data_IF_276665316137
#
_entry.id   IF_276665316137
#
_cell.length_a   1.000
_cell.length_b   1.000
_cell.length_c   1.000
_cell.angle_alpha   90.00
_cell.angle_beta   90.00
_cell.angle_gamma   90.00
#
_symmetry.space_group_name_H-M   'P 1'
#
loop_
_entity.id
_entity.type
_entity.pdbx_description
1 polymer ?
#
# COMPACT_ATOMS: atom_id res chain seq x y z
N UNK A 1 27.74 -34.64 10.29
CA UNK A 1 27.08 -33.54 9.13
C UNK A 1 26.87 -32.36 10.15
N UNK A 2 27.54 -31.43 9.70
CA UNK A 2 27.96 -30.22 10.74
C UNK A 2 26.35 -29.40 10.96
N UNK A 3 25.77 -28.99 11.63
CA UNK A 3 24.93 -28.12 11.74
C UNK A 3 25.16 -26.38 11.59
N UNK A 4 24.29 -25.65 10.65
CA UNK A 4 25.17 -24.13 10.83
C UNK A 4 25.29 -23.59 12.26
N UNK A 5 24.50 -23.80 13.07
CA UNK A 5 24.10 -23.97 14.80
C UNK A 5 25.61 -23.59 15.47
N UNK A 6 26.57 -24.84 14.73
CA UNK A 6 27.87 -24.93 15.13
C UNK A 6 29.12 -23.90 14.40
N UNK A 7 28.74 -23.36 13.21
CA UNK A 7 29.78 -22.46 12.52
C UNK A 7 29.05 -21.11 11.86
N UNK A 8 29.58 -19.90 12.74
CA UNK A 8 29.59 -18.57 12.50
C UNK A 8 28.85 -18.18 10.77
N UNK A 9 27.88 -17.52 10.88
CA UNK A 9 27.61 -17.37 9.46
C UNK A 9 29.07 -16.37 8.41
N UNK A 10 29.43 -15.61 9.61
CA UNK A 10 30.88 -15.49 8.96
C UNK A 10 32.03 -16.45 8.51
N UNK A 11 32.09 -17.53 9.02
CA UNK A 11 32.62 -18.73 8.15
C UNK A 11 31.84 -19.21 7.41
N UNK A 12 31.10 -19.42 7.37
CA UNK A 12 29.76 -20.21 6.42
C UNK A 12 30.12 -19.40 5.05
N UNK A 13 30.37 -17.95 5.03
CA UNK A 13 30.25 -17.05 4.00
C UNK A 13 31.58 -17.10 3.37
N UNK A 14 32.76 -16.92 4.08
CA UNK A 14 33.96 -17.88 3.44
C UNK A 14 34.13 -19.51 2.81
N UNK A 15 33.20 -20.16 3.08
CA UNK A 15 32.85 -21.26 3.03
C UNK A 15 32.70 -21.12 1.22
N UNK A 16 31.35 -20.37 1.65
CA UNK A 16 30.75 -20.45 0.02
C UNK A 16 31.74 -19.14 -0.72
N UNK A 17 32.53 -18.96 -0.41
CA UNK A 17 33.29 -17.97 -1.26
C UNK A 17 32.69 -16.47 -1.55
N UNK A 18 31.71 -16.15 -0.35
CA UNK A 18 31.47 -14.51 -0.40
C UNK A 18 31.77 -13.79 0.43
N UNK A 19 32.49 -12.80 0.02
CA UNK A 19 32.29 -11.45 1.41
C UNK A 19 31.48 -11.06 2.03
N UNK A 20 31.27 -10.44 3.17
CA UNK A 20 30.55 -10.13 3.79
C UNK A 20 30.37 -8.44 2.98
N UNK A 21 31.35 -7.73 2.55
CA UNK A 21 30.87 -6.53 1.69
C UNK A 21 30.33 -7.08 0.64
N UNK A 22 30.24 -7.99 -0.27
CA UNK A 22 29.59 -8.20 -1.37
C UNK A 22 27.96 -8.61 -0.91
N UNK A 23 28.10 -9.46 0.42
CA UNK A 23 26.76 -9.64 0.75
C UNK A 23 25.77 -8.53 1.20
N UNK A 24 26.38 -7.30 2.13
CA UNK A 24 25.79 -5.83 2.23
C UNK A 24 25.35 -5.65 1.46
N UNK A 25 26.46 -5.61 -0.09
CA UNK A 25 25.99 -4.76 -1.42
C UNK A 25 24.50 -5.57 -1.88
N UNK A 26 25.01 -6.99 -2.27
CA UNK A 26 23.53 -7.34 -2.86
C UNK A 26 22.03 -7.24 -1.72
N UNK A 27 22.63 -7.19 -0.61
CA UNK A 27 21.37 -6.89 0.46
C UNK A 27 20.71 -5.84 0.46
N UNK A 28 21.76 -4.18 -0.08
CA UNK A 28 21.38 -3.10 0.31
C UNK A 28 21.57 -2.53 1.41
N UNK A 29 22.45 -3.22 2.13
CA UNK A 29 22.56 -2.83 4.04
C UNK A 29 23.87 -1.73 3.75
N UNK A 30 23.83 -1.07 5.23
CA UNK A 30 24.56 -0.74 5.30
C UNK A 30 26.07 -1.77 5.77
N UNK A 31 27.42 -1.74 5.80
CA UNK A 31 28.13 -2.90 6.73
C UNK A 31 27.86 -3.24 7.95
N UNK A 32 27.87 -1.69 8.69
CA UNK A 32 27.31 -1.96 10.27
C UNK A 32 26.40 -2.31 10.73
N UNK A 33 25.36 -2.28 9.80
CA UNK A 33 23.77 -2.74 9.48
C UNK A 33 24.10 -4.29 9.62
N UNK A 34 24.92 -4.92 8.26
CA UNK A 34 24.78 -6.22 8.02
C UNK A 34 25.64 -6.75 9.16
N UNK A 35 26.22 -6.17 10.34
CA UNK A 35 27.65 -7.24 10.75
C UNK A 35 26.72 -7.18 12.15
N UNK A 36 24.91 -6.46 12.70
CA UNK A 36 24.49 -6.14 13.84
C UNK A 36 23.31 -7.18 13.52
N UNK A 37 23.41 -6.92 12.31
CA UNK A 37 21.73 -8.38 11.82
C UNK A 37 22.33 -9.62 12.37
N UNK A 38 23.55 -9.85 11.53
CA UNK A 38 24.37 -11.09 11.49
C UNK A 38 24.15 -11.43 13.16
N UNK A 39 24.71 -10.47 14.05
CA UNK A 39 25.45 -10.78 15.47
C UNK A 39 23.40 -11.09 16.38
N UNK A 40 22.44 -10.57 15.91
CA UNK A 40 21.47 -10.91 15.98
C UNK A 40 20.57 -11.83 15.73
N UNK A 41 21.00 -12.48 14.60
CA UNK A 41 20.55 -13.71 14.13
C UNK A 41 21.51 -14.75 14.45
N UNK A 42 22.54 -15.01 15.08
CA UNK A 42 23.15 -15.52 15.43
C UNK A 42 23.12 -15.74 17.21
N UNK A 43 22.35 -15.02 17.66
CA UNK A 43 22.22 -14.68 19.31
C UNK A 43 20.71 -15.00 19.57
N UNK A 44 19.63 -15.61 18.32
CA UNK A 44 18.24 -15.84 18.37
C UNK A 44 17.61 -14.23 19.13
N UNK A 45 18.45 -13.20 18.63
CA UNK A 45 17.87 -12.23 19.03
C UNK A 45 16.97 -11.40 17.91
N UNK A 46 15.79 -10.60 17.90
CA UNK A 46 14.71 -10.29 16.78
C UNK A 46 15.53 -9.75 15.97
N UNK A 47 15.66 -9.30 14.45
CA UNK A 47 16.08 -8.40 13.81
C UNK A 47 14.88 -7.45 13.32
N UNK A 48 15.01 -6.15 13.80
CA UNK A 48 13.91 -5.38 13.69
C UNK A 48 13.15 -4.93 12.54
N UNK A 49 13.50 -5.60 11.04
CA UNK A 49 13.05 -5.63 9.89
C UNK A 49 12.42 -6.93 9.31
N UNK A 50 10.75 -7.13 9.65
CA UNK A 50 10.72 -8.58 9.39
C UNK A 50 11.08 -9.18 7.84
N UNK A 51 11.25 -8.10 6.83
CA UNK A 51 11.94 -8.14 5.82
C UNK A 51 13.57 -9.18 5.72
N UNK A 52 13.71 -8.73 6.75
CA UNK A 52 15.22 -8.60 7.05
C UNK A 52 15.57 -10.00 7.88
N UNK A 53 14.40 -10.14 8.44
CA UNK A 53 14.36 -11.10 8.96
C UNK A 53 13.83 -12.87 8.14
N UNK A 54 13.08 -12.26 7.39
CA UNK A 54 12.49 -13.81 6.50
C UNK A 54 13.94 -13.93 5.49
N UNK A 55 14.39 -12.88 5.03
CA UNK A 55 16.08 -13.13 4.14
C UNK A 55 16.97 -14.01 4.92
N UNK A 56 17.23 -13.59 5.78
CA UNK A 56 18.17 -13.82 7.09
C UNK A 56 17.59 -15.42 7.08
N UNK A 57 17.02 -15.55 7.23
CA UNK A 57 15.94 -17.40 8.16
C UNK A 57 15.97 -18.28 6.49
N UNK A 58 15.73 -17.59 4.91
CA UNK A 58 16.14 -18.21 3.84
C UNK A 58 17.43 -18.38 3.62
N UNK A 59 18.29 -17.51 3.95
CA UNK A 59 19.63 -18.08 3.58
C UNK A 59 20.69 -18.87 4.63
N UNK A 60 20.15 -18.88 6.22
CA UNK A 60 20.66 -19.35 7.16
C UNK A 60 19.92 -20.38 7.82
N UNK A 61 18.49 -20.69 7.72
CA UNK A 61 17.85 -20.74 8.90
C UNK A 61 17.48 -22.62 8.68
N UNK A 62 17.62 -23.20 7.69
CA UNK A 62 17.92 -24.90 7.57
C UNK A 62 18.62 -25.59 6.88
N UNK A 63 18.95 -26.28 7.67
CA UNK A 63 20.56 -26.83 6.54
C UNK A 63 21.55 -26.23 6.15
N UNK A 64 22.87 -26.75 6.18
CA UNK A 64 24.12 -26.21 4.89
C UNK A 64 23.50 -26.39 3.93
N UNK A 65 22.94 -24.81 3.16
CA UNK A 65 23.14 -25.14 1.82
C UNK A 65 24.13 -25.20 0.97
N UNK A 66 24.20 -25.86 -0.13
CA UNK A 66 25.51 -26.13 -1.18
C UNK A 66 25.64 -24.17 -1.63
N UNK A 67 26.54 -24.09 -2.00
CA UNK A 67 27.34 -23.22 -2.70
C UNK A 67 26.32 -22.51 -3.74
N UNK A 68 25.82 -23.55 -4.75
CA UNK A 68 24.70 -23.33 -6.09
C UNK A 68 23.35 -22.76 -5.09
N UNK A 69 23.27 -23.23 -4.30
CA UNK A 69 21.77 -23.20 -3.68
C UNK A 69 21.31 -21.98 -3.17
N UNK A 70 23.01 -21.33 -2.27
CA UNK A 70 23.33 -20.16 -1.51
C UNK A 70 22.93 -18.87 -2.15
N UNK A 71 23.84 -19.37 -3.14
CA UNK A 71 23.82 -18.02 -4.60
C UNK A 71 22.45 -17.97 -5.13
N UNK A 72 21.59 -18.55 -5.53
CA UNK A 72 20.74 -18.76 -6.32
C UNK A 72 19.53 -17.84 -5.47
N UNK A 73 19.65 -18.25 -3.79
CA UNK A 73 18.72 -18.09 -2.84
C UNK A 73 19.04 -16.50 -2.66
N UNK A 74 20.31 -16.23 -2.61
CA UNK A 74 20.68 -14.82 -2.44
C UNK A 74 20.60 -13.88 -4.00
N UNK A 75 20.47 -14.45 -4.72
CA UNK A 75 20.13 -13.75 -6.05
C UNK A 75 18.87 -13.35 -6.17
N UNK A 76 18.18 -14.37 -5.35
CA UNK A 76 16.56 -14.18 -5.59
C UNK A 76 15.83 -12.89 -4.38
N UNK A 77 16.83 -12.87 -3.14
CA UNK A 77 16.21 -12.10 -2.58
C UNK A 77 16.89 -10.20 -2.51
N UNK A 78 18.57 -10.45 -3.70
CA UNK A 78 18.59 -9.33 -4.46
C UNK A 78 17.75 -8.56 -5.45
N UNK A 79 17.19 -9.50 -5.91
CA UNK A 79 15.95 -9.27 -7.13
C UNK A 79 14.75 -8.83 -6.45
N UNK A 80 14.33 -9.27 -5.25
CA UNK A 80 13.10 -8.91 -4.86
C UNK A 80 13.72 -7.74 -4.03
N UNK A 81 14.61 -7.40 -3.06
CA UNK A 81 14.66 -6.10 -3.03
C UNK A 81 14.81 -5.04 -3.80
N UNK A 82 15.69 -5.07 -5.42
CA UNK A 82 15.77 -4.39 -6.35
C UNK A 82 14.21 -3.54 -6.92
N UNK A 83 13.56 -4.74 -7.29
CA UNK A 83 12.11 -5.01 -7.70
C UNK A 83 11.08 -3.99 -6.32
N UNK A 84 11.27 -4.20 -4.98
CA UNK A 84 10.68 -3.28 -4.34
C UNK A 84 11.46 -1.96 -4.50
N UNK A 85 12.58 -1.88 -4.46
CA UNK A 85 13.38 -0.66 -4.65
C UNK A 85 12.65 0.14 -6.09
N UNK A 86 12.88 -0.63 -6.86
CA UNK A 86 12.38 0.05 -8.24
C UNK A 86 10.66 0.78 -8.10
N UNK A 87 9.74 0.32 -7.47
CA UNK A 87 8.70 0.65 -6.90
C UNK A 87 8.30 1.54 -6.37
N UNK A 88 9.42 1.70 -5.30
CA UNK A 88 9.04 2.75 -4.04
C UNK A 88 8.51 2.28 -3.12
N UNK A 89 8.60 1.13 -2.49
CA UNK A 89 7.53 0.17 -1.61
C UNK A 89 8.50 -0.65 -0.44
N UNK A 90 9.43 -0.12 -0.71
CA UNK A 90 10.63 -1.04 0.07
C UNK A 90 10.94 -0.28 1.81
N UNK A 91 9.93 0.00 1.81
CA UNK A 91 9.50 0.79 3.52
C UNK A 91 8.18 -0.04 3.69
N UNK A 92 7.44 -0.88 3.00
CA UNK A 92 6.37 -1.69 3.05
C UNK A 92 6.46 -2.99 3.58
N UNK A 93 5.60 -3.41 4.53
CA UNK A 93 6.18 -4.84 5.05
C UNK A 93 5.94 -5.93 3.93
N UNK A 94 6.54 -6.72 3.87
CA UNK A 94 6.51 -7.80 2.89
C UNK A 94 5.54 -8.27 2.10
N UNK A 95 4.72 -8.47 2.97
CA UNK A 95 3.03 -9.36 2.38
C UNK A 95 2.45 -8.03 1.46
N UNK A 96 2.51 -6.52 1.96
CA UNK A 96 2.11 -5.06 1.51
C UNK A 96 2.67 -5.01 -0.27
N UNK A 97 3.48 -5.49 0.38
CA UNK A 97 4.99 -5.06 -1.66
C UNK A 97 4.63 -5.74 -1.97
N UNK A 98 4.68 -7.53 -2.04
CA UNK A 98 4.01 -8.15 -2.96
C UNK A 98 2.88 -7.87 -3.55
N UNK A 99 2.17 -7.61 -2.63
CA UNK A 99 0.20 -7.53 -3.51
C UNK A 99 0.27 -6.38 -4.06
N UNK A 100 1.12 -5.16 -4.02
CA UNK A 100 1.44 -3.87 -4.91
C UNK A 100 2.59 -4.42 -5.82
N UNK A 101 3.04 -5.31 -5.80
CA UNK A 101 4.11 -5.28 -6.88
C UNK A 101 3.43 -5.79 -8.07
N UNK A 102 2.69 -6.89 -7.50
CA UNK A 102 1.70 -8.41 -8.49
C UNK A 102 0.90 -7.06 -9.17
N UNK A 103 0.00 -6.04 -8.44
CA UNK A 103 -0.81 -5.21 -9.05
C UNK A 103 -0.08 -4.30 -9.86
N UNK A 104 0.87 -3.70 -9.73
CA UNK A 104 1.63 -2.78 -10.65
C UNK A 104 2.01 -3.42 -11.82
N UNK A 105 2.36 -5.39 -11.60
CA UNK A 105 2.32 -5.93 -12.99
C UNK A 105 1.48 -5.76 -13.58
N UNK A 106 0.15 -6.15 -12.96
CA UNK A 106 -0.75 -6.75 -13.72
C UNK A 106 -1.68 -5.91 -14.56
N UNK A 107 -1.77 -4.51 -13.89
CA UNK A 107 -1.96 -2.85 -14.43
C UNK A 107 -1.03 -2.47 -15.67
N UNK A 108 0.41 -2.24 -15.59
CA UNK A 108 0.85 -2.72 -16.20
C UNK A 108 1.33 -3.04 -17.61
N UNK A 109 0.86 -4.46 -17.32
CA UNK A 109 0.39 -5.61 -18.45
C UNK A 109 -0.90 -5.08 -19.45
N UNK A 110 -2.09 -4.47 -18.76
CA UNK A 110 -2.81 -3.98 -18.95
C UNK A 110 -2.81 -3.11 -20.00
N UNK A 111 -2.65 -1.82 -19.47
CA UNK A 111 -2.52 -0.19 -19.76
C UNK A 111 -1.28 -0.50 -21.52
N UNK A 112 -0.46 -1.37 -21.24
CA UNK A 112 0.48 -1.76 -22.39
C UNK A 112 -0.67 -2.23 -23.68
N UNK A 113 -1.47 -2.94 -23.44
CA UNK A 113 -2.49 -2.84 -24.40
C UNK A 113 -3.35 -1.91 -25.14
N UNK A 114 -3.86 -2.00 -26.53
CA UNK A 114 -5.00 -0.99 -26.83
C UNK A 114 -6.02 -1.84 -26.30
N UNK A 115 -7.28 -0.76 -26.13
CA UNK A 115 -8.47 -0.91 -25.49
C UNK A 115 -8.67 -1.12 -24.11
N UNK A 116 -7.52 -0.07 -23.70
CA UNK A 116 -7.84 -0.84 -21.98
C UNK A 116 -8.70 0.41 -21.42
N UNK A 117 -9.67 0.49 -19.98
CA UNK A 117 -10.82 1.09 -20.26
C UNK A 117 -10.06 1.79 -18.98
N UNK A 118 -10.12 3.01 -18.79
CA UNK A 118 -9.97 4.45 -17.61
C UNK A 118 -10.58 4.19 -16.68
N UNK A 119 -11.92 3.81 -16.63
CA UNK A 119 -12.81 3.71 -15.69
C UNK A 119 -12.63 2.94 -14.66
N UNK A 120 -12.01 1.23 -14.87
CA UNK A 120 -11.75 0.44 -14.14
C UNK A 120 -10.36 0.74 -13.64
N UNK A 121 -9.80 1.52 -14.08
CA UNK A 121 -8.64 2.22 -13.14
C UNK A 121 -8.91 3.40 -12.15
N UNK A 122 -9.96 4.27 -12.43
CA UNK A 122 -10.77 5.40 -11.83
C UNK A 122 -11.82 4.69 -10.71
N UNK A 123 -12.18 3.31 -10.95
CA UNK A 123 -13.03 2.27 -10.06
C UNK A 123 -11.83 1.66 -9.14
N UNK A 124 -10.31 1.12 -9.14
CA UNK A 124 -9.93 0.52 -8.44
C UNK A 124 -9.18 1.50 -7.77
N UNK A 125 -9.01 2.92 -8.04
CA UNK A 125 -8.48 4.09 -6.72
C UNK A 125 -9.60 4.53 -6.25
N UNK A 126 -11.07 4.35 -6.39
CA UNK A 126 -11.92 4.72 -6.10
C UNK A 126 -12.57 3.67 -4.57
N UNK A 127 -12.30 2.22 -4.75
CA UNK A 127 -11.81 1.26 -4.20
C UNK A 127 -10.74 1.70 -2.64
N UNK A 128 -9.61 1.57 -3.30
CA UNK A 128 -8.69 1.86 -2.41
C UNK A 128 -8.55 2.91 -1.50
N UNK A 129 -9.26 4.11 -1.99
CA UNK A 129 -9.31 4.88 -0.77
C UNK A 129 -10.61 4.77 -0.07
N UNK A 130 -11.59 4.53 -0.45
CA UNK A 130 -12.50 4.45 0.30
C UNK A 130 -13.06 3.47 1.20
N UNK A 131 -12.57 2.30 0.81
CA UNK A 131 -13.27 0.52 1.20
C UNK A 131 -12.98 0.90 3.04
N UNK A 132 -11.94 1.35 3.55
CA UNK A 132 -12.07 1.49 4.87
C UNK A 132 -12.97 1.88 5.55
N UNK A 133 -13.68 3.04 5.19
CA UNK A 133 -14.73 3.79 5.22
C UNK A 133 -16.09 3.93 4.41
N UNK A 134 -16.37 2.36 4.05
CA UNK A 134 -17.42 2.61 3.07
C UNK A 134 -17.32 0.91 3.51
N UNK A 135 -18.47 0.50 4.03
CA UNK A 135 -18.51 -1.33 4.47
C UNK A 135 -19.38 -1.97 3.02
N UNK A 136 -20.38 -1.12 1.86
CA UNK A 136 -20.84 -1.51 1.36
C UNK A 136 -19.78 -1.97 -0.01
N UNK A 137 -18.72 -1.12 -0.30
CA UNK A 137 -17.46 -1.11 -0.95
C UNK A 137 -17.01 -2.27 -0.81
N UNK A 138 -16.07 -2.48 0.76
CA UNK A 138 -15.49 -3.53 1.43
C UNK A 138 -16.73 -5.08 1.04
N UNK A 139 -17.81 -5.10 1.19
CA UNK A 139 -18.33 -6.35 1.22
C UNK A 139 -18.60 -6.91 -0.20
N UNK A 140 -18.61 -5.66 -1.23
CA UNK A 140 -18.60 -5.36 -2.61
C UNK A 140 -17.41 -6.20 -3.23
N UNK A 141 -16.08 -6.23 -2.89
CA UNK A 141 -14.70 -6.64 -2.73
C UNK A 141 -14.93 -7.55 -2.19
N UNK A 142 -15.51 -7.85 -1.50
CA UNK A 142 -14.78 -9.82 -0.79
C UNK A 142 -15.68 -10.54 -1.17
N UNK A 143 -17.13 -10.14 -1.93
CA UNK A 143 -17.88 -10.88 -2.72
C UNK A 143 -17.02 -11.70 -3.73
N UNK A 144 -16.27 -10.52 -4.42
CA UNK A 144 -15.95 -10.91 -5.40
C UNK A 144 -14.54 -11.92 -4.94
N UNK A 145 -14.09 -11.46 -4.14
CA UNK A 145 -13.22 -12.53 -3.67
C UNK A 145 -13.59 -13.81 -2.89
N UNK A 146 -14.58 -14.49 -2.85
CA UNK A 146 -15.36 -15.44 -2.22
C UNK A 146 -15.82 -16.21 -3.23
N UNK A 147 -16.58 -15.63 -4.58
CA UNK A 147 -17.03 -15.75 -5.60
C UNK A 147 -15.72 -16.59 -6.49
N UNK A 148 -14.96 -16.19 -6.34
CA UNK A 148 -13.83 -16.47 -7.27
C UNK A 148 -13.01 -17.57 -6.97
N UNK A 149 -12.94 -18.01 -5.83
CA UNK A 149 -12.22 -19.05 -4.67
C UNK A 149 -11.20 -18.49 -4.30
N UNK A 150 -10.47 -17.26 -4.42
CA UNK A 150 -9.67 -16.77 -3.77
C UNK A 150 -9.78 -16.27 -1.95
N UNK A 151 -10.97 -17.23 -1.42
CA UNK A 151 -10.84 -17.01 0.24
C UNK A 151 -11.71 -18.07 0.31
N UNK A 152 -11.88 -19.36 1.43
CA UNK A 152 -12.65 -20.02 1.62
C UNK A 152 -14.20 -19.71 2.07
N UNK A 153 -15.18 -20.33 1.07
CA UNK A 153 -16.24 -20.13 1.66
C UNK A 153 -16.76 -20.29 3.55
N UNK A 154 -15.93 -21.52 3.80
CA UNK A 154 -16.32 -21.43 5.01
C UNK A 154 -16.05 -20.32 6.21
N UNK A 155 -15.13 -19.82 5.61
CA UNK A 155 -14.50 -18.34 6.23
C UNK A 155 -15.55 -16.93 6.15
N UNK A 156 -17.12 -17.40 5.44
CA UNK A 156 -17.83 -16.07 5.23
C UNK A 156 -18.52 -15.86 7.09
N UNK A 157 -18.57 -14.93 7.32
CA UNK A 157 -19.44 -14.82 8.53
C UNK A 157 -20.49 -14.23 8.39
N UNK A 158 -21.13 -14.57 9.67
CA UNK A 158 -22.83 -14.15 9.19
C UNK A 158 -23.34 -12.97 8.93
N UNK A 159 -22.72 -11.60 9.43
CA UNK A 159 -22.90 -10.17 8.90
C UNK A 159 -23.17 -10.00 7.62
N UNK A 160 -22.07 -11.10 6.75
CA UNK A 160 -21.65 -10.76 5.19
C UNK A 160 -22.93 -11.26 4.19
N UNK A 161 -23.42 -12.68 5.08
CA UNK A 161 -24.86 -13.36 4.47
C UNK A 161 -25.35 -12.09 3.57
N UNK A 162 -26.28 -11.31 4.59
CA UNK A 162 -27.02 -10.30 3.82
C UNK A 162 -26.51 -9.74 2.73
N UNK A 163 -25.27 -9.22 2.85
CA UNK A 163 -24.73 -8.68 1.47
C UNK A 163 -24.45 -9.47 0.52
N UNK A 164 -24.06 -11.09 0.29
CA UNK A 164 -23.52 -11.20 -0.24
C UNK A 164 -24.96 -12.38 -1.26
N UNK A 165 -25.89 -12.34 -0.41
CA UNK A 165 -27.28 -12.99 -1.17
C UNK A 165 -27.77 -12.27 -2.15
N UNK A 166 -27.81 -10.40 -1.67
CA UNK A 166 -28.27 -9.41 -2.62
C UNK A 166 -27.44 -8.83 -3.53
N UNK A 167 -26.24 -8.82 -3.56
CA UNK A 167 -25.25 -8.13 -4.92
C UNK A 167 -25.49 -9.80 -5.48
N UNK A 168 -25.51 -10.96 -5.09
CA UNK A 168 -25.86 -12.74 -6.19
C UNK A 168 -26.93 -12.30 -6.75
N UNK A 169 -27.83 -11.79 -6.17
CA UNK A 169 -29.41 -11.57 -6.75
C UNK A 169 -29.28 -10.67 -7.90
N UNK A 170 -28.76 -9.76 -7.94
CA UNK A 170 -28.70 -8.34 -8.43
C UNK A 170 -27.88 -8.63 -9.55
N UNK A 171 -26.64 -9.50 -9.70
CA UNK A 171 -25.41 -9.56 -10.90
C UNK A 171 -26.45 -11.16 -11.43
N UNK A 172 -26.72 -12.14 -10.33
CA UNK A 172 -27.31 -13.00 -11.71
C UNK A 172 -28.70 -12.72 -12.50
N UNK A 173 -29.21 -11.54 -11.65
CA UNK A 173 -30.25 -11.20 -12.70
C UNK A 173 -29.71 -10.57 -14.01
N UNK A 174 -28.79 -9.54 -13.76
CA UNK A 174 -28.20 -9.06 -15.00
C UNK A 174 -27.42 -9.67 -16.13
N UNK A 175 -27.01 -10.86 -15.15
CA UNK A 175 -26.53 -11.82 -16.72
C UNK A 175 -27.39 -12.61 -17.46
N UNK A 176 -28.58 -12.76 -16.69
CA UNK A 176 -29.85 -13.03 -17.45
C UNK A 176 -30.64 -12.70 -17.94
N UNK A 177 -31.26 -10.93 -17.79
CA UNK A 177 -31.87 -10.18 -18.25
C UNK A 177 -31.59 -8.87 -18.14
N UNK A 178 -30.39 -7.91 -19.08
CA UNK A 178 -29.85 -7.28 -18.59
C UNK A 178 -30.73 -5.80 -19.27
N UNK A 179 -31.44 -6.16 -19.88
CA UNK A 179 -32.10 -4.89 -20.43
C UNK A 179 -33.45 -4.54 -19.16
N UNK A 180 -33.56 -5.81 -18.37
CA UNK A 180 -34.96 -5.88 -17.64
C UNK A 180 -34.70 -4.61 -16.35
N UNK A 181 -34.96 -3.88 -16.63
CA UNK A 181 -35.21 -2.14 -15.67
C UNK A 181 -36.55 -1.95 -15.27
N UNK A 182 -35.95 -1.14 -13.96
CA UNK A 182 -37.39 -0.69 -13.86
C UNK A 182 -36.92 1.08 -13.90
N UNK A 183 -37.72 2.01 -14.61
CA UNK A 183 -37.25 2.90 -14.58
C UNK A 183 -37.22 3.89 -14.09
N UNK A 184 -38.55 4.09 -13.08
CA UNK A 184 -37.88 4.86 -11.29
C UNK A 184 -36.72 4.13 -10.97
N UNK A 185 -36.17 3.23 -10.45
CA UNK A 185 -35.01 2.84 -9.97
C UNK A 185 -33.67 3.95 -10.65
N UNK A 186 -33.71 3.70 -12.09
CA UNK A 186 -33.25 4.39 -13.03
C UNK A 186 -33.14 5.98 -12.73
N UNK A 187 -34.10 6.45 -12.96
CA UNK A 187 -34.63 7.16 -12.14
C UNK A 187 -34.04 8.21 -10.87
N UNK A 188 -34.10 7.45 -9.91
CA UNK A 188 -33.69 7.29 -8.48
C UNK A 188 -32.16 7.30 -8.49
N UNK A 189 -31.28 6.54 -9.26
CA UNK A 189 -29.92 6.32 -9.69
C UNK A 189 -29.67 8.02 -10.17
N UNK A 190 -29.99 8.30 -11.40
CA UNK A 190 -29.84 9.68 -12.17
C UNK A 190 -29.74 10.57 -11.04
N UNK A 191 -30.96 10.75 -10.03
CA UNK A 191 -31.20 12.02 -9.05
C UNK A 191 -29.57 11.75 -7.99
N UNK A 192 -29.63 10.58 -7.62
CA UNK A 192 -28.50 10.20 -6.84
C UNK A 192 -26.88 10.86 -7.42
N UNK A 193 -26.74 10.56 -8.54
CA UNK A 193 -25.78 10.98 -9.04
C UNK A 193 -25.45 12.42 -9.00
N UNK A 194 -26.46 13.09 -9.31
CA UNK A 194 -26.70 14.70 -9.35
C UNK A 194 -26.40 15.00 -7.56
N UNK A 195 -26.98 14.63 -6.74
CA UNK A 195 -26.64 15.48 -5.39
C UNK A 195 -25.24 14.60 -5.21
N UNK A 196 -24.54 14.05 -5.50
CA UNK A 196 -23.13 13.37 -5.05
C UNK A 196 -22.22 14.63 -5.86
N UNK A 197 -22.63 14.89 -7.13
CA UNK A 197 -22.10 15.76 -7.87
C UNK A 197 -22.03 17.59 -7.65
N UNK A 198 -23.50 17.87 -6.98
CA UNK A 198 -23.64 18.93 -6.16
C UNK A 198 -22.92 19.23 -4.69
N UNK A 199 -22.70 18.01 -3.69
CA UNK A 199 -22.29 18.00 -2.91
C UNK A 199 -20.59 18.16 -2.74
N UNK A 200 -20.01 17.37 -4.17
CA UNK A 200 -18.71 18.16 -4.49
C UNK A 200 -18.33 19.13 -4.67
N UNK A 201 -19.40 19.28 -5.52
CA UNK A 201 -18.95 21.21 -5.67
C UNK A 201 -18.86 22.02 -4.83
N UNK A 202 -19.70 22.09 -4.06
CA UNK A 202 -19.99 23.02 -2.75
C UNK A 202 -18.67 22.03 -1.46
N UNK A 203 -18.28 21.26 -1.23
CA UNK A 203 -17.08 21.14 -0.56
C UNK A 203 -16.26 21.60 -1.58
N UNK A 204 -16.23 21.74 -2.81
CA UNK A 204 -14.87 22.07 -3.31
C UNK A 204 -14.92 23.93 -3.05
N UNK A 205 -15.85 24.29 -3.15
CA UNK A 205 -16.19 26.27 -3.21
C UNK A 205 -15.94 26.54 -1.39
N UNK A 206 -16.09 25.55 -0.92
CA UNK A 206 -15.79 26.26 0.59
C UNK A 206 -14.22 25.71 0.97
N UNK A 207 -14.02 25.13 0.38
CA UNK A 207 -12.50 24.54 0.74
C UNK A 207 -11.65 25.81 0.23
N UNK A 208 -12.02 26.49 -1.03
CA UNK A 208 -11.50 27.52 -1.72
C UNK A 208 -11.86 28.74 -1.02
N UNK A 209 -13.33 28.65 -0.33
CA UNK A 209 -13.20 29.45 0.80
C UNK A 209 -13.01 30.26 2.04
N UNK A 210 -12.14 28.79 2.30
CA UNK A 210 -11.45 28.69 3.48
C UNK A 210 -9.98 28.87 3.20
N UNK A 211 -9.71 28.34 2.39
CA UNK A 211 -8.00 28.95 1.70
C UNK A 211 -7.87 30.15 1.74
N UNK A 212 -8.83 31.12 0.63
CA UNK A 212 -8.54 32.36 0.41
C UNK A 212 -8.53 33.10 2.35
N UNK A 213 -9.78 32.79 2.83
CA UNK A 213 -10.15 33.60 4.28
C UNK A 213 -8.58 33.77 5.20
N UNK A 214 -8.09 32.42 5.02
CA UNK A 214 -6.66 32.14 5.26
C UNK A 214 -5.34 32.34 5.02
N UNK A 215 -5.67 33.32 3.93
CA UNK A 215 -4.96 34.03 2.62
C UNK A 215 -4.64 35.17 3.46
N UNK A 216 -6.17 35.95 3.37
CA UNK A 216 -6.42 37.22 3.56
C UNK A 216 -5.77 37.42 5.11
N UNK A 217 -6.53 36.41 6.25
CA UNK A 217 -6.04 36.92 7.41
C UNK A 217 -4.47 36.50 7.84
N UNK A 218 -3.32 36.02 7.30
CA UNK A 218 -2.20 35.58 7.66
C UNK A 218 -1.94 37.10 6.80
N UNK A 219 -2.08 37.74 5.43
CA UNK A 219 -1.80 38.60 4.53
C UNK A 219 -2.38 40.14 6.09
N UNK A 220 -3.28 40.13 6.64
CA UNK A 220 -3.81 41.61 7.46
C UNK A 220 -3.17 41.34 8.82
N UNK A 221 -2.89 39.96 9.62
CA UNK A 221 -1.61 39.75 10.64
C UNK A 221 -0.64 40.29 10.48
N UNK A 222 -0.01 40.18 9.72
CA UNK A 222 1.25 40.47 9.40
C UNK A 222 1.46 42.32 9.10
N UNK A 223 0.84 42.44 7.83
CA UNK A 223 0.64 44.11 7.77
C UNK A 223 0.68 45.13 9.25
N UNK A 224 -0.60 44.33 10.07
CA UNK A 224 -0.62 45.45 11.36
C UNK A 224 0.61 45.09 12.34
N UNK A 225 1.28 43.90 11.96
CA UNK A 225 2.60 44.53 12.56
C UNK A 225 3.73 45.27 11.53
N UNK A 226 3.41 45.55 10.63
CA UNK A 226 4.06 46.68 10.00
C UNK A 226 5.35 45.51 8.70
N UNK A 227 4.95 44.33 8.36
CA UNK A 227 5.44 43.20 7.45
C UNK A 227 4.75 42.95 6.42
N UNK A 228 5.21 43.37 5.40
CA UNK A 228 4.86 42.95 3.78
C UNK A 228 5.30 41.25 3.67
N UNK A 229 4.09 40.75 3.47
CA UNK A 229 5.05 39.36 3.29
C UNK A 229 4.65 39.19 1.35
N UNK A 230 5.89 38.77 0.95
CA UNK A 230 5.73 38.24 -0.32
C UNK A 230 5.13 37.15 -0.89
N UNK A 231 4.60 36.63 -1.95
CA UNK A 231 4.01 35.59 -2.65
C UNK A 231 4.12 34.24 -2.13
N UNK A 232 5.89 34.33 -2.32
CA UNK A 232 6.20 33.00 -1.77
C UNK A 232 6.49 33.19 -0.20
N UNK A 233 6.73 34.18 0.84
CA UNK A 233 6.78 33.11 1.90
C UNK A 233 4.96 33.51 2.43
N UNK A 234 3.95 34.04 2.08
CA UNK A 234 2.50 33.64 2.10
C UNK A 234 2.41 32.15 1.84
N UNK A 235 3.22 31.38 0.13
CA UNK A 235 2.79 30.13 0.33
C UNK A 235 3.61 29.12 1.66
N UNK A 236 4.62 29.81 1.79
CA UNK A 236 5.31 28.79 2.80
C UNK A 236 5.34 28.40 4.03
N UNK A 237 4.33 29.84 4.75
CA UNK A 237 3.23 29.76 5.58
C UNK A 237 2.41 29.03 5.84
N UNK A 238 1.55 29.48 4.63
CA UNK A 238 0.35 28.14 4.63
C UNK A 238 0.64 27.10 4.49
N UNK A 239 1.47 26.54 3.94
CA UNK A 239 1.91 25.52 3.76
C UNK A 239 2.36 24.68 4.60
N UNK A 240 3.35 25.31 5.89
CA UNK A 240 3.60 25.34 7.17
C UNK A 240 2.48 24.78 8.33
N UNK A 241 1.31 26.04 8.24
CA UNK A 241 -0.01 25.57 9.02
C UNK A 241 -0.55 24.46 8.40
N UNK A 242 -0.69 24.16 6.93
CA UNK A 242 -1.53 22.76 6.78
C UNK A 242 -0.91 21.61 7.15
N UNK A 243 0.83 21.69 6.98
CA UNK A 243 1.28 20.25 7.27
C UNK A 243 0.95 20.37 9.13
N UNK A 244 1.44 21.35 9.72
CA UNK A 244 1.22 21.28 11.69
C UNK A 244 -0.10 20.58 11.37
N UNK A 245 -1.59 21.25 10.68
CA UNK A 245 -2.85 20.69 10.99
C UNK A 245 -2.68 19.28 10.80
N UNK A 246 -2.48 18.65 9.64
CA UNK A 246 -2.39 17.33 9.61
C UNK A 246 -1.95 16.51 10.18
N UNK A 247 -0.58 16.68 10.92
CA UNK A 247 -0.09 15.83 11.79
C UNK A 247 -0.74 16.23 13.12
N UNK A 248 -1.31 17.38 13.59
CA UNK A 248 -2.19 16.86 14.87
C UNK A 248 -3.51 16.17 14.30
N UNK A 249 -4.24 16.23 13.35
CA UNK A 249 -4.88 15.79 12.91
C UNK A 249 -4.63 13.65 12.94
N UNK A 250 -3.33 13.77 12.31
CA UNK A 250 -3.13 11.83 12.30
C UNK A 250 -3.19 11.55 13.87
N UNK A 251 -2.52 12.60 14.85
CA UNK A 251 -2.50 12.52 16.66
C UNK A 251 -3.74 11.73 16.84
N UNK A 252 -4.92 12.72 16.91
CA UNK A 252 -6.15 12.46 16.82
C UNK A 252 -6.51 10.89 16.87
N UNK A 253 -6.46 10.53 15.30
CA UNK A 253 -6.83 9.00 15.03
C UNK A 253 -6.22 8.28 15.89
N UNK A 254 -4.88 7.84 16.22
CA UNK A 254 -4.81 7.49 16.96
C UNK A 254 -4.82 6.99 18.60
N UNK A 255 -5.58 7.50 18.93
CA UNK A 255 -5.96 7.64 20.60
C UNK A 255 -7.02 7.28 20.75
#
# INVERSE_FOLDING_TARGET
MPCIFCMGIKEYLKQVGITQKELAEKLGLSRPTLDSYIAMYESNTQIPKERYKIIFERLFGEGTKSIGEFINVLNQMEALLSRDKNYGISDLEPIAADYISLALRNMKKDVSKEGWNRDVYTFINYVVLNYRNNELIEQLVEYFIFLNDMRRISSIQDYQKPYFANIYKTFKGLGERPDLYDEQDFRDFVKRCKEIQSKKQRNTENQSKRIKNRIEALVNDYKEKGVELSEEEIITEISNQMIMEKTKRMEIQNE
#
